data_IF_284992639860
#
_entry.id   IF_284992639860
#
_cell.length_a   1.000
_cell.length_b   1.000
_cell.length_c   1.000
_cell.angle_alpha   90.00
_cell.angle_beta   90.00
_cell.angle_gamma   90.00
#
_symmetry.space_group_name_H-M   'P 1'
#
loop_
_entity.id
_entity.type
_entity.pdbx_description
1 polymer ?
#
# COMPACT_ATOMS: atom_id res chain seq x y z
N UNK A 1 13.01 -17.13 -8.75
CA UNK A 1 11.77 -16.92 -7.71
C UNK A 1 10.57 -16.38 -7.94
N UNK A 2 10.84 -14.47 -8.89
CA UNK A 2 9.99 -14.28 -8.86
C UNK A 2 8.46 -14.77 -10.22
N UNK A 3 8.53 -15.93 -10.37
CA UNK A 3 7.68 -16.65 -11.44
C UNK A 3 6.35 -17.44 -10.89
N UNK A 4 6.09 -17.87 -9.72
CA UNK A 4 5.24 -18.48 -8.85
C UNK A 4 4.44 -18.23 -8.01
N UNK A 5 3.51 -17.30 -7.98
CA UNK A 5 2.91 -16.98 -6.33
C UNK A 5 2.34 -18.15 -5.64
N UNK A 6 2.61 -19.15 -5.96
CA UNK A 6 1.62 -20.67 -4.90
C UNK A 6 2.51 -20.88 -4.37
N UNK A 7 4.13 -20.91 -4.67
CA UNK A 7 5.37 -21.27 -3.71
C UNK A 7 6.27 -20.12 -3.24
N UNK A 8 5.65 -18.83 -3.29
CA UNK A 8 6.32 -17.73 -2.87
C UNK A 8 5.73 -18.03 -1.09
N UNK A 9 6.70 -16.85 -0.46
CA UNK A 9 6.20 -16.34 0.48
C UNK A 9 5.58 -15.15 1.06
N UNK A 10 4.86 -14.42 -0.60
CA UNK A 10 3.74 -13.78 0.00
C UNK A 10 2.51 -14.87 0.13
N UNK A 11 2.80 -16.04 -0.94
CA UNK A 11 0.96 -16.57 -0.61
C UNK A 11 1.35 -17.24 1.32
N UNK A 12 2.44 -17.92 1.31
CA UNK A 12 2.36 -18.87 2.21
C UNK A 12 2.27 -18.08 3.59
N UNK A 13 2.88 -16.84 3.75
CA UNK A 13 2.88 -16.17 5.24
C UNK A 13 2.12 -14.76 5.17
N UNK A 14 1.91 -14.40 3.90
CA UNK A 14 1.23 -13.02 3.83
C UNK A 14 -0.37 -12.90 3.21
N UNK A 15 -0.94 -13.64 3.36
CA UNK A 15 -2.63 -14.35 2.74
C UNK A 15 -3.35 -14.38 4.27
N UNK A 16 -4.07 -13.73 5.16
CA UNK A 16 -4.58 -14.13 5.62
C UNK A 16 -6.03 -14.58 5.97
N UNK A 17 -6.95 -15.00 6.95
CA UNK A 17 -8.08 -14.77 6.41
C UNK A 17 -8.48 -13.18 6.89
N UNK A 18 -9.76 -12.74 6.87
CA UNK A 18 -10.60 -11.78 7.70
C UNK A 18 -10.02 -11.46 9.24
N UNK A 19 -10.56 -12.68 9.47
CA UNK A 19 -10.63 -12.75 11.39
C UNK A 19 -9.45 -12.75 11.81
N UNK A 20 -8.50 -13.48 11.48
CA UNK A 20 -6.99 -13.54 11.81
C UNK A 20 -6.57 -12.25 12.07
N UNK A 21 -6.94 -11.56 11.02
CA UNK A 21 -6.16 -10.00 10.69
C UNK A 21 -6.64 -9.19 11.52
N UNK A 22 -8.55 -9.29 11.73
CA UNK A 22 -8.98 -8.34 12.90
C UNK A 22 -8.61 -8.76 14.25
N UNK A 23 -7.90 -10.16 14.77
CA UNK A 23 -7.42 -10.46 15.97
C UNK A 23 -5.72 -10.01 15.75
N UNK A 24 -5.27 -9.90 14.95
CA UNK A 24 -3.53 -9.26 15.20
C UNK A 24 -4.08 -7.48 15.24
N UNK A 25 -4.71 -7.14 14.65
CA UNK A 25 -5.17 -5.57 14.95
C UNK A 25 -5.81 -5.30 16.05
N UNK A 26 -6.12 -6.31 17.09
CA UNK A 26 -7.13 -6.14 18.39
C UNK A 26 -6.16 -5.08 19.27
N UNK A 27 -4.91 -4.80 19.19
CA UNK A 27 -4.32 -3.50 20.53
C UNK A 27 -5.19 -2.40 20.00
N UNK A 28 -4.77 -1.85 18.32
CA UNK A 28 -5.11 -1.16 17.78
C UNK A 28 -7.26 -0.61 17.61
N UNK A 29 -7.30 -1.51 17.63
CA UNK A 29 -9.53 -1.62 17.22
C UNK A 29 -9.88 -1.12 19.43
N UNK A 30 -8.66 -1.47 20.14
CA UNK A 30 -9.32 -0.86 21.07
C UNK A 30 -9.33 0.43 21.49
N UNK A 31 -8.61 1.32 20.47
CA UNK A 31 -8.21 3.07 20.04
C UNK A 31 -9.09 3.11 18.99
N UNK A 32 -9.43 2.49 17.68
CA UNK A 32 -9.96 2.86 16.73
C UNK A 32 -10.99 2.14 16.39
N UNK A 33 -12.34 2.54 16.37
CA UNK A 33 -13.26 1.72 15.76
C UNK A 33 -12.60 1.27 13.84
N UNK A 34 -13.49 0.46 13.35
CA UNK A 34 -12.90 -0.32 12.35
C UNK A 34 -12.69 0.82 10.97
N UNK A 35 -13.94 1.59 10.76
CA UNK A 35 -14.23 2.89 10.21
C UNK A 35 -12.52 3.99 10.37
N UNK A 36 -12.53 3.93 11.50
CA UNK A 36 -11.53 4.84 11.47
C UNK A 36 -9.99 4.72 11.35
N UNK A 37 -10.11 3.27 11.86
CA UNK A 37 -8.44 2.20 11.40
C UNK A 37 -8.46 1.88 9.68
N UNK A 38 -9.93 2.03 8.95
CA UNK A 38 -9.65 2.19 7.35
C UNK A 38 -9.45 3.69 6.99
N UNK A 39 -9.99 4.60 7.59
CA UNK A 39 -9.69 6.39 7.54
C UNK A 39 -7.82 6.01 7.39
N UNK A 40 -7.66 5.51 8.35
CA UNK A 40 -5.87 6.29 8.99
C UNK A 40 -5.22 5.42 8.02
N UNK A 41 -5.41 3.88 7.74
CA UNK A 41 -5.18 3.23 6.41
C UNK A 41 -5.07 3.86 4.67
N UNK A 42 -6.46 4.95 4.60
CA UNK A 42 -6.48 5.60 3.49
C UNK A 42 -5.29 6.42 3.50
N UNK A 43 -5.61 7.28 4.15
CA UNK A 43 -4.45 8.22 4.52
C UNK A 43 -2.93 7.90 4.43
N UNK A 44 -2.73 6.75 5.06
CA UNK A 44 -1.11 6.11 5.51
C UNK A 44 -0.67 6.11 3.83
N UNK A 45 -2.03 5.40 2.96
CA UNK A 45 -1.59 5.19 1.73
C UNK A 45 -1.34 6.20 0.96
N UNK A 46 -2.30 7.74 0.76
CA UNK A 46 -2.13 8.43 0.31
C UNK A 46 -0.85 9.57 0.37
N UNK A 47 -0.65 9.28 1.69
CA UNK A 47 0.77 10.26 2.00
C UNK A 47 2.52 9.03 1.56
N UNK A 48 2.10 7.89 1.42
CA UNK A 48 3.35 7.31 1.09
C UNK A 48 3.22 7.39 -0.63
N UNK A 49 2.41 6.94 -1.06
CA UNK A 49 2.00 7.86 -2.73
C UNK A 49 2.82 9.09 -3.05
N UNK A 50 2.30 10.12 -2.10
CA UNK A 50 2.92 11.19 -2.22
C UNK A 50 4.52 11.36 -2.08
N UNK A 51 5.19 10.84 -1.25
CA UNK A 51 6.21 10.30 -0.52
C UNK A 51 7.13 10.23 -1.32
N UNK A 52 6.19 9.29 -1.87
CA UNK A 52 7.54 8.23 -3.50
C UNK A 52 7.29 8.86 -4.98
N UNK A 53 6.50 9.64 -4.30
CA UNK A 53 6.11 11.17 -6.02
C UNK A 53 7.14 12.12 -5.97
N UNK A 54 7.16 12.71 -4.46
CA UNK A 54 7.94 14.12 -4.35
C UNK A 54 9.23 13.56 -3.54
N UNK A 55 10.04 12.45 -3.18
CA UNK A 55 11.13 12.11 -3.02
C UNK A 55 12.41 11.75 -3.70
N UNK A 56 11.52 12.09 -5.48
CA UNK A 56 12.67 12.14 -6.52
C UNK A 56 13.14 13.38 -6.79
N UNK A 57 14.56 13.54 -6.73
CA UNK A 57 15.23 14.41 -7.08
C UNK A 57 14.97 15.18 -8.59
N UNK A 58 14.47 16.53 -8.83
CA UNK A 58 14.25 17.24 -10.12
C UNK A 58 14.84 17.03 -11.34
N UNK A 59 14.44 16.29 -12.30
CA UNK A 59 15.53 15.94 -13.49
C UNK A 59 15.40 14.16 -13.69
N UNK A 60 14.99 13.66 -12.42
CA UNK A 60 14.45 12.02 -12.71
C UNK A 60 13.54 11.45 -13.15
N UNK A 61 13.09 10.20 -13.28
CA UNK A 61 11.90 9.66 -14.13
C UNK A 61 11.21 9.46 -12.75
N UNK A 62 9.90 9.48 -12.84
CA UNK A 62 8.67 9.48 -11.98
C UNK A 62 8.95 7.92 -11.28
N UNK A 63 8.62 7.62 -10.22
CA UNK A 63 8.60 6.55 -9.81
C UNK A 63 7.49 5.57 -10.06
N UNK A 64 8.28 4.41 -10.10
CA UNK A 64 6.72 3.41 -10.89
C UNK A 64 6.08 2.78 -9.77
N UNK A 65 4.77 3.05 -10.06
CA UNK A 65 3.42 2.35 -9.43
C UNK A 65 3.88 1.12 -8.66
N UNK A 66 4.46 0.04 -9.06
CA UNK A 66 5.35 -1.13 -8.67
C UNK A 66 5.89 -0.63 -7.62
N UNK A 67 6.63 0.00 -7.34
CA UNK A 67 7.52 0.82 -6.08
C UNK A 67 6.71 1.20 -5.05
N UNK A 68 5.80 2.02 -5.31
CA UNK A 68 4.72 2.45 -4.63
C UNK A 68 3.54 1.57 -4.16
N UNK A 69 3.33 0.44 -5.07
CA UNK A 69 2.39 -0.30 -4.45
C UNK A 69 3.35 -1.71 -3.53
N UNK A 70 4.53 -2.31 -3.62
CA UNK A 70 4.97 -2.46 -2.48
C UNK A 70 5.34 -1.88 -1.09
N UNK A 71 5.93 -0.78 -1.39
CA UNK A 71 5.97 0.34 0.09
C UNK A 71 4.81 0.32 0.80
N UNK A 72 3.25 0.43 -0.31
CA UNK A 72 2.14 0.38 0.55
C UNK A 72 1.89 -0.97 1.24
N UNK A 73 2.23 -2.28 0.43
CA UNK A 73 2.54 -3.97 1.08
C UNK A 73 2.53 -3.58 2.48
N UNK A 74 4.61 -3.16 2.56
CA UNK A 74 5.26 -3.79 3.49
C UNK A 74 4.60 -2.67 4.54
N UNK A 75 4.21 -1.31 4.79
CA UNK A 75 3.60 -0.67 5.79
C UNK A 75 2.51 -1.17 6.28
N UNK A 76 1.49 -1.95 5.49
CA UNK A 76 0.10 -2.78 5.89
C UNK A 76 0.89 -4.07 6.43
N UNK A 77 1.34 -4.53 5.90
CA UNK A 77 2.03 -5.92 6.50
C UNK A 77 2.85 -5.55 7.90
N UNK A 78 3.46 -4.49 8.22
CA UNK A 78 4.03 -4.05 9.90
C UNK A 78 3.01 -3.54 10.15
N UNK A 79 2.07 -3.07 10.34
CA UNK A 79 0.87 -2.54 11.32
C UNK A 79 -0.27 -3.74 11.29
N UNK A 80 0.22 -4.83 10.40
CA UNK A 80 -0.82 -5.76 10.85
C UNK A 80 -0.40 -6.93 11.88
N UNK A 81 1.23 -6.83 12.06
CA UNK A 81 1.61 -7.62 13.46
C UNK A 81 1.97 -6.79 14.68
N UNK A 82 2.31 -5.34 14.64
CA UNK A 82 2.42 -4.44 15.10
C UNK A 82 1.36 -3.74 14.93
N UNK A 83 1.51 -2.63 16.34
CA UNK A 83 0.14 -1.79 16.88
C UNK A 83 0.98 -0.15 16.67
N UNK A 84 0.43 0.57 16.10
CA UNK A 84 0.94 1.86 16.16
C UNK A 84 1.78 2.60 17.43
N UNK A 85 2.11 1.76 18.51
CA UNK A 85 2.44 2.35 19.81
C UNK A 85 3.82 1.83 19.78
N UNK A 86 4.32 1.12 18.93
CA UNK A 86 5.54 0.73 18.86
C UNK A 86 6.63 1.30 18.09
N UNK A 87 6.39 1.76 16.98
CA UNK A 87 7.33 2.83 16.10
C UNK A 87 6.29 3.57 15.04
N UNK A 88 7.31 4.86 15.40
CA UNK A 88 6.39 6.03 14.56
C UNK A 88 5.88 5.16 13.02
N UNK A 89 4.98 5.57 12.07
CA UNK A 89 4.36 5.08 11.14
C UNK A 89 4.86 6.23 10.27
N UNK A 90 5.37 7.48 10.36
CA UNK A 90 5.76 8.12 9.81
C UNK A 90 7.37 7.99 9.22
N UNK A 91 7.77 6.92 10.21
CA UNK A 91 9.49 6.24 9.81
C UNK A 91 9.32 5.11 9.30
N UNK A 92 8.00 4.56 9.85
CA UNK A 92 8.05 3.24 8.94
C UNK A 92 6.97 3.28 7.50
N UNK A 93 6.54 4.18 7.07
CA UNK A 93 6.45 5.11 5.64
C UNK A 93 7.56 5.07 5.02
N UNK A 94 8.20 6.33 5.40
CA UNK A 94 9.17 6.65 5.02
C UNK A 94 10.49 5.30 4.67
N UNK A 95 10.31 4.25 5.06
CA UNK A 95 11.51 2.92 5.44
C UNK A 95 11.05 2.41 4.05
N UNK A 96 9.19 2.48 4.61
CA UNK A 96 9.04 1.48 3.37
C UNK A 96 9.13 2.07 1.68
N UNK A 97 9.12 2.81 1.74
CA UNK A 97 9.39 3.40 0.66
C UNK A 97 10.67 3.41 -0.07
N UNK A 98 12.20 4.05 0.96
CA UNK A 98 13.41 3.37 0.25
C UNK A 98 13.87 2.02 0.29
N UNK A 99 13.27 1.28 1.28
CA UNK A 99 13.47 -0.49 0.94
C UNK A 99 12.93 -0.71 -0.36
N UNK A 100 11.92 -0.16 -0.32
CA UNK A 100 10.69 -0.65 -1.97
C UNK A 100 11.41 -0.34 -2.94
N UNK A 101 12.08 0.68 -2.44
CA UNK A 101 13.26 1.20 -4.35
C UNK A 101 14.19 0.54 -4.46
N UNK A 102 15.08 0.19 -3.36
CA UNK A 102 15.77 -1.32 -3.43
C UNK A 102 15.37 -2.71 -3.92
N UNK A 103 14.60 -2.85 -3.36
CA UNK A 103 13.57 -4.18 -3.64
C UNK A 103 13.46 -3.87 -5.90
N UNK A 104 12.92 -3.36 -5.95
CA UNK A 104 12.00 -3.10 -7.01
C UNK A 104 13.16 -2.40 -8.07
N UNK A 105 14.64 -2.84 -7.72
CA UNK A 105 15.83 -1.73 -8.63
C UNK A 105 15.55 -0.30 -8.77
N UNK A 106 14.84 0.36 -8.36
CA UNK A 106 14.78 2.17 -8.37
C UNK A 106 15.52 2.40 -7.40
N UNK A 107 17.00 2.29 -7.72
CA UNK A 107 18.18 2.92 -7.04
C UNK A 107 18.37 4.63 -7.38
N UNK A 108 17.29 5.50 -7.21
CA UNK A 108 17.10 6.85 -7.13
C UNK A 108 17.02 7.39 -5.61
N UNK A 109 15.96 6.87 -5.03
CA UNK A 109 15.58 7.45 -3.78
C UNK A 109 16.76 7.23 -2.36
N UNK A 110 17.17 8.79 -1.57
CA UNK A 110 18.10 8.58 -1.03
C UNK A 110 17.21 8.82 0.33
N UNK A 111 17.39 8.09 1.53
CA UNK A 111 16.48 8.12 2.86
C UNK A 111 16.29 10.13 3.80
N UNK A 112 17.70 10.08 3.26
CA UNK A 112 17.67 11.63 3.91
C UNK A 112 16.88 12.49 3.20
N UNK A 113 16.72 12.50 1.80
CA UNK A 113 16.24 13.36 1.07
C UNK A 113 14.34 13.22 1.03
N UNK A 114 13.90 11.52 1.34
CA UNK A 114 12.81 11.15 1.92
C UNK A 114 12.41 12.04 3.08
N UNK A 115 12.87 12.26 4.40
CA UNK A 115 13.09 12.75 5.41
C UNK A 115 12.79 14.72 5.27
N UNK A 116 13.64 15.08 4.04
CA UNK A 116 13.32 16.14 3.87
C UNK A 116 12.49 16.61 3.35
N UNK A 117 11.76 15.73 2.23
CA UNK A 117 10.31 16.11 1.87
C UNK A 117 9.56 15.72 2.53
N UNK A 118 9.41 15.20 4.25
CA UNK A 118 8.28 15.27 4.57
C UNK A 118 7.54 16.57 4.74
N UNK A 119 8.22 17.83 5.09
CA UNK A 119 7.08 18.64 5.49
C UNK A 119 6.72 19.45 4.44
N UNK A 120 7.31 19.30 3.15
CA UNK A 120 6.78 19.54 2.18
C UNK A 120 5.19 18.49 1.84
N UNK A 121 5.20 17.54 1.33
CA UNK A 121 4.26 16.81 1.76
C UNK A 121 3.28 16.84 2.58
N UNK A 122 3.65 17.22 3.58
CA UNK A 122 2.31 17.36 4.83
C UNK A 122 1.82 18.99 4.86
N UNK A 123 2.14 19.41 3.48
CA UNK A 123 1.17 20.64 2.98
C UNK A 123 0.15 20.91 2.69
N UNK A 124 -0.42 19.22 1.96
CA UNK A 124 -1.47 18.81 1.84
C UNK A 124 -2.35 18.78 2.88
N UNK A 125 -1.71 18.97 3.98
CA UNK A 125 -2.53 18.55 5.42
C UNK A 125 -2.15 19.34 6.85
N UNK A 126 -2.49 20.79 5.93
CA UNK A 126 -1.89 21.80 6.79
C UNK A 126 -2.43 21.65 8.65
N UNK A 127 -3.68 21.05 9.18
CA UNK A 127 -3.50 20.34 10.30
C UNK A 127 -2.94 19.55 11.11
N UNK A 128 -1.55 19.07 10.15
CA UNK A 128 -0.95 17.88 10.59
C UNK A 128 0.75 18.72 11.05
N UNK A 129 0.89 18.79 11.94
CA UNK A 129 2.23 19.45 12.38
C UNK A 129 3.36 18.49 12.71
N UNK A 130 4.92 18.10 11.91
CA UNK A 130 5.63 17.02 12.75
C UNK A 130 6.82 17.27 12.47
N UNK A 131 7.23 17.78 13.48
CA UNK A 131 8.79 17.89 13.70
C UNK A 131 9.81 16.66 12.91
N UNK A 132 9.97 17.23 11.52
CA UNK A 132 10.96 16.44 11.62
C UNK A 132 12.17 16.00 11.88
N UNK A 133 12.34 17.13 12.34
CA UNK A 133 13.82 17.65 13.02
C UNK A 133 14.94 16.45 13.94
N UNK A 134 13.94 16.18 14.69
CA UNK A 134 14.47 15.05 15.69
C UNK A 134 14.65 13.92 15.49
N UNK A 135 13.83 13.30 14.62
CA UNK A 135 14.18 12.22 14.63
C UNK A 135 15.10 11.43 13.49
N UNK A 136 15.93 12.37 12.89
CA UNK A 136 17.49 11.46 12.08
C UNK A 136 17.75 10.01 12.21
N UNK A 137 18.35 10.03 13.89
CA UNK A 137 18.98 9.18 14.49
C UNK A 137 18.76 7.80 14.31
N UNK A 138 17.26 7.46 14.29
CA UNK A 138 16.75 6.42 14.34
C UNK A 138 16.23 5.60 12.61
N UNK A 139 16.91 6.08 11.91
CA UNK A 139 16.43 5.88 10.35
C UNK A 139 16.48 4.67 9.89
N UNK A 140 17.95 4.28 10.10
CA UNK A 140 18.20 2.67 9.44
C UNK A 140 17.65 1.57 10.70
N UNK A 141 17.53 2.18 11.82
CA UNK A 141 16.88 1.03 12.95
C UNK A 141 15.25 1.01 12.29
N UNK A 142 14.57 1.72 11.71
CA UNK A 142 13.68 2.06 11.22
C UNK A 142 13.88 0.61 9.58
N UNK A 143 14.84 0.67 9.16
CA UNK A 143 14.37 0.10 7.83
C UNK A 143 15.29 -1.82 8.95
N UNK A 144 15.69 -1.55 9.32
CA UNK A 144 16.14 -2.88 10.18
C UNK A 144 14.86 -3.35 10.48
N UNK A 145 14.24 -2.68 11.40
CA UNK A 145 13.05 -3.03 11.84
C UNK A 145 11.78 -3.47 11.21
N UNK A 146 12.00 -2.86 9.72
CA UNK A 146 10.86 -3.56 8.86
C UNK A 146 11.27 -4.77 8.80
N UNK A 147 12.61 -4.67 7.90
CA UNK A 147 12.97 -6.16 7.00
C UNK A 147 13.02 -7.46 8.15
N UNK A 148 12.94 -7.37 9.42
CA UNK A 148 13.09 -7.90 10.24
C UNK A 148 11.33 -8.33 10.74
N UNK A 149 10.36 -7.31 10.99
CA UNK A 149 9.09 -8.11 10.89
C UNK A 149 8.24 -8.55 9.86
N UNK A 150 8.97 -8.13 8.78
CA UNK A 150 8.48 -8.51 7.26
C UNK A 150 9.24 -9.93 7.29
N UNK A 151 9.77 -10.57 7.92
CA UNK A 151 10.71 -12.27 7.84
C UNK A 151 11.45 -12.40 6.54
N UNK A 152 12.28 -11.10 6.29
CA UNK A 152 12.54 -10.63 5.19
C UNK A 152 12.07 -11.08 3.70
N UNK A 153 10.88 -11.28 3.95
CA UNK A 153 9.60 -11.38 2.68
C UNK A 153 9.59 -10.25 2.00
N UNK A 154 10.89 -9.70 1.00
CA UNK A 154 10.55 -8.98 0.14
C UNK A 154 9.99 -8.54 -1.05
N UNK A 155 9.39 -9.86 -1.84
CA UNK A 155 8.97 -10.09 -3.32
C UNK A 155 8.35 -9.95 -2.93
N UNK A 156 6.94 -8.83 -3.69
CA UNK A 156 5.50 -8.63 -3.44
C UNK A 156 5.04 -9.23 -4.75
N UNK A 157 3.71 -9.71 -5.26
CA UNK A 157 3.32 -9.88 -5.98
C UNK A 157 1.98 -8.97 -6.52
N UNK A 158 2.13 -8.34 -7.46
CA UNK A 158 0.96 -7.16 -7.56
C UNK A 158 -0.18 -7.43 -8.88
N UNK A 159 -1.23 -6.95 -8.59
CA UNK A 159 -2.32 -7.07 -9.59
C UNK A 159 -2.25 -6.70 -10.94
N UNK A 160 -1.11 -5.72 -11.36
CA UNK A 160 -0.54 -5.13 -12.40
C UNK A 160 -0.34 -6.59 -13.64
N UNK A 161 0.43 -7.41 -13.50
CA UNK A 161 0.64 -8.17 -14.38
C UNK A 161 -0.35 -9.06 -14.89
N UNK A 162 -1.68 -9.60 -14.14
CA UNK A 162 -2.35 -10.12 -14.88
C UNK A 162 -3.38 -9.21 -15.18
N UNK A 163 -3.47 -8.09 -14.40
CA UNK A 163 -4.21 -7.02 -15.78
C UNK A 163 -3.58 -6.30 -17.01
N UNK A 164 -2.07 -6.54 -16.92
CA UNK A 164 -1.67 -6.44 -18.41
C UNK A 164 -1.80 -7.49 -19.43
N UNK A 165 -2.10 -8.59 -18.99
CA UNK A 165 -2.86 -9.77 -20.02
C UNK A 165 -4.12 -9.37 -20.38
N UNK A 166 -4.67 -8.68 -19.51
CA UNK A 166 -6.32 -8.29 -19.96
C UNK A 166 -6.54 -7.53 -20.48
N UNK A 167 -5.31 -6.08 -20.39
CA UNK A 167 -5.11 -5.01 -21.84
C UNK A 167 -4.58 -5.94 -22.83
N UNK A 168 -3.77 -6.51 -23.21
CA UNK A 168 -3.74 -6.96 -24.33
C UNK A 168 -4.68 -7.80 -25.40
N UNK A 169 -5.44 -8.41 -24.46
CA UNK A 169 -6.95 -8.83 -25.04
C UNK A 169 -7.83 -7.73 -25.39
N UNK A 170 -7.51 -6.77 -24.70
CA UNK A 170 -8.27 -5.50 -24.97
C UNK A 170 -8.14 -4.89 -26.97
N UNK A 171 -6.31 -5.36 -26.23
CA UNK A 171 -6.30 -4.85 -27.99
C UNK A 171 -5.99 -5.31 -29.28
N UNK A 172 -5.88 -6.84 -28.60
CA UNK A 172 -6.26 -7.89 -29.74
C UNK A 172 -7.76 -7.90 -30.38
N UNK A 173 -8.55 -7.57 -29.32
CA UNK A 173 -10.05 -7.27 -29.69
C UNK A 173 -10.42 -6.13 -31.07
N UNK A 174 -9.65 -5.13 -31.31
CA UNK A 174 -9.44 -4.87 -32.44
C UNK A 174 -8.67 -5.21 -33.43
N UNK A 175 -8.44 -6.38 -33.69
CA UNK A 175 -8.23 -7.11 -34.80
C UNK A 175 -9.62 -8.09 -35.26
N UNK A 176 -10.73 -7.82 -34.73
CA UNK A 176 -12.15 -8.33 -34.57
C UNK A 176 -13.22 -6.80 -34.92
N UNK A 177 -14.46 -7.34 -35.78
CA UNK A 177 -14.94 -5.91 -35.74
C UNK A 177 -15.88 -5.30 -34.21
N UNK A 178 -15.21 -5.91 -33.20
CA UNK A 178 -15.52 -5.57 -31.49
C UNK A 178 -16.03 -4.07 -31.55
N UNK A 179 -14.60 -3.28 -31.90
CA UNK A 179 -15.18 -1.97 -32.24
C UNK A 179 -15.72 -1.17 -32.56
N UNK A 180 -16.76 -2.18 -33.95
CA UNK A 180 -18.02 -1.16 -34.66
C UNK A 180 -19.19 -1.78 -34.01
N UNK A 181 -19.00 -2.90 -33.67
CA UNK A 181 -20.22 -3.68 -32.74
C UNK A 181 -20.67 -2.84 -31.57
N UNK A 182 -19.80 -2.87 -30.72
CA UNK A 182 -19.84 -2.79 -29.14
C UNK A 182 -19.71 -1.30 -28.55
N UNK A 183 -19.95 -0.68 -27.21
CA UNK A 183 -19.33 0.30 -26.95
C UNK A 183 -18.19 -0.05 -25.75
N UNK A 184 -17.45 0.78 -26.28
CA UNK A 184 -15.49 0.48 -25.58
C UNK A 184 -15.41 -0.18 -24.12
N UNK A 185 -16.65 0.67 -23.37
CA UNK A 185 -16.73 -0.29 -22.00
C UNK A 185 -17.32 -1.51 -21.64
N UNK A 186 -18.38 -1.87 -22.95
CA UNK A 186 -18.24 -3.60 -23.15
C UNK A 186 -17.34 -4.15 -23.17
N UNK A 187 -16.54 -3.61 -24.43
CA UNK A 187 -15.32 -4.49 -24.41
C UNK A 187 -14.37 -4.44 -23.25
N UNK A 188 -14.24 -3.36 -22.72
CA UNK A 188 -13.53 -3.44 -21.63
C UNK A 188 -13.84 -4.81 -20.55
N UNK A 189 -15.03 -4.81 -20.10
CA UNK A 189 -15.18 -6.15 -19.17
C UNK A 189 -15.19 -7.14 -19.84
N UNK A 190 -15.50 -7.35 -21.15
CA UNK A 190 -15.06 -8.56 -22.24
C UNK A 190 -14.05 -9.07 -21.85
N UNK A 191 -13.22 -8.33 -22.51
CA UNK A 191 -11.85 -8.58 -22.00
C UNK A 191 -10.90 -8.55 -21.02
N UNK A 192 -12.09 -8.85 -19.65
CA UNK A 192 -11.51 -8.74 -18.30
C UNK A 192 -12.00 -10.26 -18.04
N UNK A 193 -13.24 -10.93 -18.99
CA UNK A 193 -13.52 -11.98 -18.68
C UNK A 193 -12.72 -13.16 -19.58
N UNK A 194 -12.75 -12.42 -20.72
CA UNK A 194 -11.55 -13.56 -21.67
C UNK A 194 -10.05 -13.83 -20.79
N UNK A 195 -9.42 -12.78 -20.97
CA UNK A 195 -8.53 -12.68 -19.66
C UNK A 195 -8.20 -13.68 -18.82
N UNK A 196 -9.37 -13.56 -17.85
CA UNK A 196 -9.54 -14.76 -16.65
C UNK A 196 -9.56 -15.96 -17.23
N UNK A 197 -10.05 -16.26 -18.04
CA UNK A 197 -10.79 -17.16 -18.64
C UNK A 197 -9.12 -18.37 -19.15
N UNK A 198 -8.73 -17.34 -19.99
CA UNK A 198 -7.02 -17.60 -20.36
C UNK A 198 -6.01 -17.94 -19.64
N UNK A 199 -6.12 -17.55 -18.30
CA UNK A 199 -5.50 -17.91 -17.67
C UNK A 199 -5.20 -19.27 -16.52
N UNK A 200 -6.67 -19.73 -17.49
CA UNK A 200 -6.74 -20.95 -16.54
C UNK A 200 -6.95 -20.60 -14.89
N UNK A 201 -7.76 -19.98 -14.42
CA UNK A 201 -8.28 -19.11 -13.17
C UNK A 201 -9.31 -19.78 -12.82
N UNK A 202 -9.59 -20.85 -12.41
CA UNK A 202 -10.85 -21.02 -11.77
C UNK A 202 -11.31 -20.73 -10.54
N UNK A 203 -12.70 -20.57 -10.95
CA UNK A 203 -13.59 -19.68 -10.30
C UNK A 203 -13.76 -19.97 -9.01
N UNK A 204 -12.98 -19.20 -8.57
CA UNK A 204 -13.47 -19.00 -6.72
C UNK A 204 -14.28 -17.71 -6.41
N UNK A 205 -15.40 -17.53 -7.32
CA UNK A 205 -15.86 -16.71 -7.53
C UNK A 205 -16.84 -15.71 -6.10
N UNK A 206 -16.78 -16.76 -5.36
CA UNK A 206 -17.27 -16.74 -3.49
C UNK A 206 -15.89 -14.80 -3.13
N UNK A 207 -14.73 -15.95 -2.79
CA UNK A 207 -13.42 -14.97 -2.95
C UNK A 207 -13.48 -13.55 -3.57
N UNK A 208 -13.84 -13.86 -5.22
CA UNK A 208 -13.95 -12.71 -5.94
C UNK A 208 -14.61 -11.68 -5.33
N UNK A 209 -16.13 -11.99 -4.85
CA UNK A 209 -17.43 -11.27 -4.45
C UNK A 209 -16.81 -10.63 -3.40
N UNK A 210 -16.06 -11.43 -2.65
CA UNK A 210 -15.72 -11.16 -0.71
C UNK A 210 -14.43 -9.68 -1.50
N UNK A 211 -13.62 -9.99 -2.63
CA UNK A 211 -13.03 -8.68 -2.85
C UNK A 211 -13.51 -7.54 -3.21
N UNK A 212 -14.52 -7.79 -4.23
CA UNK A 212 -15.57 -6.51 -4.58
C UNK A 212 -16.42 -5.43 -3.46
N UNK A 213 -16.81 -7.06 -2.31
CA UNK A 213 -17.37 -6.23 -1.33
C UNK A 213 -16.62 -5.34 -0.43
N UNK A 214 -15.01 -5.90 -0.50
CA UNK A 214 -14.26 -5.07 0.34
C UNK A 214 -13.59 -3.88 -0.62
N UNK A 215 -13.79 -3.96 -2.16
CA UNK A 215 -13.23 -2.87 -2.51
C UNK A 215 -14.76 -1.60 -2.36
N UNK A 216 -15.94 -2.29 -2.20
CA UNK A 216 -16.68 -1.39 -2.15
C UNK A 216 -16.80 -0.57 -0.90
N UNK A 217 -16.27 -1.28 0.08
CA UNK A 217 -16.32 -0.98 1.51
C UNK A 217 -15.89 0.44 1.80
N UNK A 218 -14.40 0.21 1.29
CA UNK A 218 -13.37 1.24 0.83
C UNK A 218 -13.93 2.52 -0.32
N UNK A 219 -14.23 2.56 -0.84
CA UNK A 219 -14.65 3.72 -1.69
C UNK A 219 -16.05 4.33 -0.85
N UNK A 220 -16.77 3.30 -0.17
CA UNK A 220 -17.63 4.34 0.41
C UNK A 220 -17.50 5.10 1.58
N UNK A 221 -16.45 4.68 2.46
CA UNK A 221 -15.56 5.01 3.08
C UNK A 221 -14.79 6.20 2.41
N UNK A 222 -14.11 5.94 2.02
CA UNK A 222 -13.30 6.97 0.66
C UNK A 222 -14.56 8.27 0.44
N UNK A 223 -15.39 8.06 -0.12
CA UNK A 223 -16.30 8.98 -0.45
C UNK A 223 -16.90 10.02 0.57
N UNK A 224 -17.06 9.60 1.98
CA UNK A 224 -17.32 10.42 3.29
C UNK A 224 -16.38 10.61 3.95
N UNK A 225 -14.92 10.47 3.71
CA UNK A 225 -13.48 10.62 4.73
C UNK A 225 -12.78 12.22 3.50
N UNK A 226 -13.61 13.30 4.63
CA UNK A 226 -12.35 14.44 4.46
C UNK A 226 -11.32 14.19 4.91
N UNK A 227 -10.31 13.69 4.53
CA UNK A 227 -8.79 14.24 5.05
C UNK A 227 -8.29 15.31 6.02
N UNK A 228 -8.81 16.71 5.37
CA UNK A 228 -8.46 17.53 5.87
C UNK A 228 -9.09 17.99 7.12
N UNK A 229 -10.10 17.60 7.66
CA UNK A 229 -11.49 17.24 8.91
C UNK A 229 -10.91 16.49 9.62
N UNK A 230 -10.68 15.25 9.31
CA UNK A 230 -10.92 13.92 10.23
C UNK A 230 -9.41 13.28 10.45
N UNK A 231 -8.84 14.10 9.72
CA UNK A 231 -7.23 13.07 9.98
C UNK A 231 -6.48 13.47 11.05
N UNK A 232 -6.81 15.08 11.47
CA UNK A 232 -6.26 15.72 12.99
C UNK A 232 -6.91 14.91 14.35
N UNK A 233 -8.06 14.19 14.45
CA UNK A 233 -8.64 13.91 15.57
C UNK A 233 -7.80 12.28 15.31
N UNK A 234 -7.98 11.70 14.34
CA UNK A 234 -7.54 10.10 14.47
C UNK A 234 -5.88 10.09 15.00
N UNK A 235 -5.24 11.22 14.39
CA UNK A 235 -3.75 11.63 15.10
C UNK A 235 -3.69 11.82 16.60
N UNK A 236 -4.65 12.61 17.34
CA UNK A 236 -4.99 12.95 18.35
C UNK A 236 -5.09 11.83 19.44
N UNK A 237 -5.86 10.93 19.21
CA UNK A 237 -6.06 9.97 18.98
C UNK A 237 -4.67 8.36 19.12
N UNK A 238 -3.63 8.93 19.10
CA UNK A 238 -2.64 8.05 18.27
C UNK A 238 -1.94 7.62 19.58
N UNK A 239 -1.74 6.50 19.95
CA UNK A 239 -1.00 6.19 21.05
C UNK A 239 0.52 6.82 20.81
N UNK A 240 1.00 7.83 22.24
CA UNK A 240 1.88 7.85 22.48
C UNK A 240 3.31 6.82 21.85
N UNK A 241 4.33 6.48 21.57
CA UNK A 241 5.62 5.78 20.96
C UNK A 241 5.70 5.89 22.41
N UNK A 242 5.72 4.36 23.22
CA UNK A 242 6.16 3.83 24.19
C UNK A 242 8.08 4.07 24.12
N UNK A 243 8.81 5.29 24.74
CA UNK A 243 9.93 5.17 25.08
C UNK A 243 10.44 3.26 25.58
N UNK A 244 10.60 2.87 24.94
CA UNK A 244 11.15 1.52 25.42
C UNK A 244 12.69 1.68 26.37
N UNK A 245 12.94 0.49 27.04
CA UNK A 245 13.76 1.47 27.60
C UNK A 245 15.03 0.88 26.94
N UNK A 246 15.85 2.61 26.90
CA UNK A 246 16.89 2.73 26.40
C UNK A 246 18.19 2.01 26.68
N UNK A 247 18.45 0.39 25.84
CA UNK A 247 19.62 0.12 26.14
C UNK A 247 21.06 0.82 26.53
#
# INVERSE_FOLDING_TARGET
MAGNFWQSSHYDQWIFEKQELLRMRSEDLKIYTEEEYQKLMIFWANLIQTLAVEGIQQGHPKTRMQVIATAIVYFKRFYARRSYKDVDPLLIACASVFLASKVEEHGLMSMSNLIKTIPNCLKKWPNLTYDASSKNSGLYDAEFILVEMLDCCLVVYHPYRPLTTMLQVANDSLRSDCSLLYPPHIIAIASIIVGAELMNREKDIKKVYDCVNTIFAMYKTWKTFDEKEHVKPLFDKLPKINPGPTF
#
